data_IF_054267331143
#
_entry.id   IF_054267331143
#
_cell.length_a   1.000
_cell.length_b   1.000
_cell.length_c   1.000
_cell.angle_alpha   90.00
_cell.angle_beta   90.00
_cell.angle_gamma   90.00
#
_symmetry.space_group_name_H-M   'P 1'
#
loop_
_entity.id
_entity.type
_entity.pdbx_description
1 polymer ?
#
# COMPACT_ATOMS: atom_id res chain seq x y z
N UNK A 1 11.93 -4.80 -11.95
CA UNK A 1 13.29 -4.66 -11.33
C UNK A 1 13.54 -3.22 -10.55
N UNK A 2 13.57 -2.26 -11.31
CA UNK A 2 13.93 -1.36 -11.32
C UNK A 2 12.58 -0.16 -10.01
N UNK A 3 11.50 -1.19 -10.15
CA UNK A 3 10.48 -0.05 -9.35
C UNK A 3 10.83 -0.35 -8.25
N UNK A 4 10.97 -1.41 -7.71
CA UNK A 4 11.30 -2.02 -6.54
C UNK A 4 12.73 -1.81 -5.60
N UNK A 5 13.54 -1.38 -6.67
CA UNK A 5 14.95 -1.11 -6.55
C UNK A 5 14.73 0.74 -5.95
N UNK A 6 13.96 1.17 -6.62
CA UNK A 6 13.81 2.42 -5.95
C UNK A 6 13.28 2.32 -4.56
N UNK A 7 12.24 1.94 -4.63
CA UNK A 7 11.26 1.33 -3.40
C UNK A 7 12.60 1.40 -2.24
N UNK A 8 13.15 -0.02 -2.50
CA UNK A 8 14.26 -0.23 -1.43
C UNK A 8 15.51 1.33 -1.09
N UNK A 9 15.42 1.35 -2.20
CA UNK A 9 16.38 2.43 -1.85
C UNK A 9 15.78 3.93 -1.36
N UNK A 10 14.96 3.99 -1.32
CA UNK A 10 14.08 5.21 -0.57
C UNK A 10 14.18 4.71 0.59
N UNK A 11 13.43 3.36 1.17
CA UNK A 11 13.32 3.11 2.39
C UNK A 11 14.42 3.05 2.83
N UNK A 12 15.37 2.65 2.58
CA UNK A 12 16.97 2.30 3.08
C UNK A 12 17.45 3.54 3.51
N UNK A 13 16.95 4.60 2.66
CA UNK A 13 17.81 5.90 3.27
C UNK A 13 16.79 6.56 4.37
N UNK A 14 15.82 6.43 4.30
CA UNK A 14 14.38 6.94 5.47
C UNK A 14 15.24 6.25 6.70
N UNK A 15 15.37 4.92 6.86
CA UNK A 15 15.83 4.27 7.50
C UNK A 15 17.32 4.62 8.41
N UNK A 16 18.16 5.00 7.35
CA UNK A 16 19.46 5.35 7.85
C UNK A 16 19.37 6.56 8.47
N UNK A 17 18.81 7.20 8.28
CA UNK A 17 18.55 9.02 8.62
C UNK A 17 17.47 8.87 10.33
N UNK A 18 16.92 7.86 10.17
CA UNK A 18 16.07 7.96 11.82
C UNK A 18 17.09 7.01 13.05
N UNK A 19 16.57 7.91 14.07
CA UNK A 19 17.69 7.00 15.31
C UNK A 19 16.64 6.55 16.29
N UNK A 20 15.65 5.98 15.41
CA UNK A 20 15.08 4.81 16.04
C UNK A 20 14.93 3.69 15.79
N UNK A 21 14.21 2.55 16.21
CA UNK A 21 14.16 1.03 15.27
C UNK A 21 13.07 0.80 14.56
N UNK A 22 13.47 0.64 13.38
CA UNK A 22 12.70 0.17 12.35
C UNK A 22 12.89 -1.56 11.94
N UNK A 23 11.63 -2.08 11.87
CA UNK A 23 11.42 -3.33 11.84
C UNK A 23 10.61 -3.63 9.90
N UNK A 24 11.47 -3.92 8.95
CA UNK A 24 11.21 -4.31 8.08
C UNK A 24 10.71 -5.66 7.45
N UNK A 25 9.82 -6.59 6.64
CA UNK A 25 9.44 -7.53 6.42
C UNK A 25 8.83 -6.61 4.70
N UNK A 26 9.66 -7.76 3.96
CA UNK A 26 9.27 -7.77 2.91
C UNK A 26 9.32 -9.19 2.55
N UNK A 27 7.74 -9.09 1.96
CA UNK A 27 6.97 -10.54 1.74
C UNK A 27 7.23 -10.67 -0.26
N UNK A 28 7.64 -11.97 -0.32
CA UNK A 28 7.51 -12.08 -2.36
C UNK A 28 7.31 -13.04 -2.43
N UNK A 29 5.66 -13.15 -2.80
CA UNK A 29 5.04 -14.21 -3.85
C UNK A 29 5.66 -14.76 -5.00
N UNK A 30 6.13 -15.60 -4.24
CA UNK A 30 6.82 -16.71 -5.68
C UNK A 30 6.14 -17.71 -5.77
N UNK A 31 5.81 -17.88 -7.00
CA UNK A 31 5.24 -18.74 -7.70
C UNK A 31 3.85 -18.45 -8.46
N UNK A 32 3.06 -16.93 -8.12
CA UNK A 32 2.24 -16.64 -9.00
C UNK A 32 2.46 -16.08 -9.93
N UNK A 33 3.65 -15.24 -9.94
CA UNK A 33 4.20 -14.18 -11.28
C UNK A 33 4.88 -15.37 -12.42
N UNK A 34 5.09 -16.54 -12.10
CA UNK A 34 6.32 -17.30 -12.86
C UNK A 34 5.60 -17.73 -14.42
N UNK A 35 4.52 -17.50 -14.63
CA UNK A 35 3.52 -17.34 -15.63
C UNK A 35 3.75 -16.10 -16.52
N UNK A 36 3.97 -15.36 -15.71
CA UNK A 36 3.94 -13.76 -16.26
C UNK A 36 5.58 -13.25 -16.44
N UNK A 37 6.69 -13.88 -15.80
CA UNK A 37 8.35 -14.12 -16.31
C UNK A 37 8.15 -13.56 -17.53
N UNK A 38 9.12 -12.87 -18.15
CA UNK A 38 9.35 -12.96 -19.74
C UNK A 38 10.30 -14.35 -19.59
N UNK A 39 10.79 -15.03 -18.75
CA UNK A 39 11.49 -16.08 -18.80
C UNK A 39 11.60 -16.26 -17.17
N UNK A 40 11.87 -18.01 -16.83
CA UNK A 40 12.02 -18.49 -15.13
C UNK A 40 13.41 -17.63 -14.86
N UNK A 41 14.42 -17.53 -15.98
CA UNK A 41 15.93 -16.80 -15.38
C UNK A 41 15.66 -15.70 -15.04
N UNK A 42 14.92 -14.85 -15.98
CA UNK A 42 14.67 -13.36 -15.76
C UNK A 42 13.91 -12.93 -14.55
N UNK A 43 13.07 -14.00 -13.63
CA UNK A 43 12.53 -14.44 -12.89
C UNK A 43 13.13 -14.17 -11.79
N UNK A 44 13.97 -15.49 -11.38
CA UNK A 44 14.98 -15.66 -10.73
C UNK A 44 16.01 -14.85 -10.14
N UNK A 45 16.58 -14.26 -11.63
CA UNK A 45 17.68 -12.82 -11.35
C UNK A 45 16.69 -11.71 -10.61
N UNK A 46 15.55 -11.26 -10.94
CA UNK A 46 14.75 -9.94 -10.59
C UNK A 46 14.73 -10.36 -9.13
N UNK A 47 14.25 -12.10 -8.39
CA UNK A 47 14.24 -12.60 -6.92
C UNK A 47 15.43 -12.26 -6.13
N UNK A 48 16.70 -12.70 -7.11
CA UNK A 48 18.25 -12.74 -6.86
C UNK A 48 18.46 -10.98 -5.74
N UNK A 49 18.27 -10.37 -6.80
CA UNK A 49 18.27 -8.72 -6.72
C UNK A 49 17.89 -8.17 -5.46
N UNK A 50 16.21 -8.75 -5.76
CA UNK A 50 15.72 -8.28 -3.97
C UNK A 50 16.23 -8.43 -2.92
N UNK A 51 16.43 -9.90 -2.99
CA UNK A 51 17.15 -10.43 -1.59
C UNK A 51 18.27 -9.97 -1.44
N UNK A 52 19.10 -9.85 -2.50
CA UNK A 52 20.38 -9.43 -1.80
C UNK A 52 20.62 -8.06 -1.65
N UNK A 53 19.47 -7.48 -2.03
CA UNK A 53 19.48 -6.19 -1.80
C UNK A 53 18.79 -5.90 -0.17
N UNK A 54 17.85 -6.69 0.36
CA UNK A 54 17.37 -6.80 1.57
C UNK A 54 18.69 -7.45 2.60
N UNK A 55 19.07 -8.29 2.06
CA UNK A 55 20.14 -9.07 2.95
C UNK A 55 20.87 -8.32 3.28
N UNK A 56 21.19 -6.98 2.47
CA UNK A 56 22.64 -6.49 2.61
C UNK A 56 22.19 -5.11 3.92
N UNK A 57 20.56 -4.59 3.82
CA UNK A 57 19.92 -3.82 4.39
C UNK A 57 19.62 -4.36 5.71
N UNK A 58 19.64 -5.48 6.36
CA UNK A 58 19.01 -5.81 6.94
C UNK A 58 18.00 -6.35 6.86
N UNK A 59 17.27 -6.32 6.08
CA UNK A 59 15.93 -6.31 5.87
C UNK A 59 15.10 -7.98 6.03
N UNK A 60 14.15 -8.18 6.86
CA UNK A 60 13.20 -9.68 6.89
C UNK A 60 12.95 -9.78 5.25
N UNK A 61 12.91 -11.01 5.08
CA UNK A 61 12.03 -11.49 3.74
C UNK A 61 11.87 -12.39 3.63
N UNK A 62 10.58 -12.52 3.90
CA UNK A 62 9.35 -13.91 3.38
C UNK A 62 8.93 -14.23 2.46
N UNK A 63 9.40 -15.34 2.26
CA UNK A 63 9.01 -15.97 0.46
C UNK A 63 7.65 -16.57 0.83
N UNK A 64 6.39 -16.37 -0.33
CA UNK A 64 5.32 -17.24 0.17
C UNK A 64 5.14 -17.99 -0.50
N UNK A 65 5.18 -19.00 -0.58
CA UNK A 65 4.14 -19.99 -1.95
C UNK A 65 2.84 -20.41 -2.05
N UNK A 66 2.45 -20.84 -3.16
CA UNK A 66 1.64 -20.88 -3.80
C UNK A 66 0.46 -19.54 -3.74
N UNK A 67 -0.96 -19.77 -3.57
CA UNK A 67 -1.85 -18.13 -3.65
C UNK A 67 -1.89 -17.22 -2.64
N UNK A 68 -0.89 -16.69 -2.31
CA UNK A 68 -0.77 -15.65 -1.28
C UNK A 68 -1.00 -14.43 -1.97
N UNK A 69 -1.88 -13.99 -1.23
CA UNK A 69 -2.40 -12.94 -1.99
C UNK A 69 -1.91 -11.22 -0.63
N UNK A 70 -1.98 -9.76 -1.51
CA UNK A 70 -1.88 -9.19 -0.80
C UNK A 70 -2.34 -9.19 1.07
N UNK A 71 -3.68 -9.50 0.58
CA UNK A 71 -4.87 -9.07 2.06
C UNK A 71 -4.48 -10.45 2.99
N UNK A 72 -3.83 -11.70 2.62
CA UNK A 72 -3.00 -12.66 3.42
C UNK A 72 -2.04 -11.77 4.11
N UNK A 73 -1.05 -11.45 3.41
CA UNK A 73 -0.07 -10.97 4.02
C UNK A 73 -0.11 -10.34 5.01
N UNK A 74 -0.82 -8.83 4.43
CA UNK A 74 -0.74 -7.88 5.10
C UNK A 74 -1.93 -8.16 6.97
N UNK A 75 -2.74 -8.55 6.45
CA UNK A 75 -2.92 -9.50 7.50
C UNK A 75 -2.56 -10.62 8.47
N UNK A 76 -1.24 -10.97 8.30
CA UNK A 76 -0.09 -12.10 8.91
C UNK A 76 0.88 -10.99 9.24
N UNK A 77 1.35 -10.02 9.09
CA UNK A 77 2.03 -9.28 9.24
C UNK A 77 1.45 -8.10 10.25
N UNK A 78 -0.09 -7.74 10.40
CA UNK A 78 -0.20 -6.99 11.90
C UNK A 78 -0.09 -7.74 12.63
N UNK A 79 -0.49 -9.41 12.41
CA UNK A 79 -0.49 -10.44 13.43
C UNK A 79 0.58 -10.40 13.92
N UNK A 80 1.66 -10.61 13.43
CA UNK A 80 3.02 -10.91 13.72
C UNK A 80 3.87 -9.22 14.30
N UNK A 81 3.53 -8.32 14.31
CA UNK A 81 4.24 -7.31 14.49
C UNK A 81 3.93 -6.51 15.24
N UNK A 82 2.42 -6.21 15.34
CA UNK A 82 1.26 -5.81 16.43
C UNK A 82 2.31 -5.51 18.01
N UNK A 83 2.81 -6.62 18.49
CA UNK A 83 3.25 -6.78 19.87
C UNK A 83 5.05 -6.43 19.64
N UNK A 84 5.58 -6.37 18.46
CA UNK A 84 6.83 -6.06 17.95
C UNK A 84 7.02 -4.49 17.84
N UNK A 85 6.10 -3.51 17.63
CA UNK A 85 6.21 -2.14 17.17
C UNK A 85 5.02 -1.31 17.53
N UNK A 86 5.26 -0.45 17.90
CA UNK A 86 4.05 0.62 18.28
C UNK A 86 3.38 1.22 17.08
N UNK A 87 3.53 1.27 16.10
CA UNK A 87 3.07 1.51 14.67
C UNK A 87 3.61 0.59 13.57
N UNK A 88 2.68 0.15 12.38
CA UNK A 88 2.75 -0.23 11.45
C UNK A 88 2.49 0.28 10.58
N UNK A 89 3.36 0.14 9.06
CA UNK A 89 3.23 0.92 7.87
C UNK A 89 2.97 0.00 7.22
N UNK A 90 1.76 -0.27 5.86
CA UNK A 90 1.65 -0.79 4.64
C UNK A 90 2.24 -0.22 3.91
N UNK A 91 3.79 -0.84 3.30
CA UNK A 91 4.33 0.05 2.46
C UNK A 91 3.46 -0.64 0.66
N UNK A 92 3.59 -0.01 -0.24
CA UNK A 92 3.77 -1.01 -1.40
C UNK A 92 5.00 -1.19 -2.69
N UNK A 93 4.97 -2.01 -3.53
CA UNK A 93 6.79 -2.02 -3.94
C UNK A 93 6.74 -0.84 -4.84
N UNK A 94 5.59 -0.14 -5.40
CA UNK A 94 5.79 1.20 -6.26
C UNK A 94 5.43 2.21 -5.48
N UNK A 95 6.50 2.60 -4.40
CA UNK A 95 6.12 3.32 -3.27
C UNK A 95 7.22 3.74 -3.63
N UNK A 96 7.76 5.16 -3.25
CA UNK A 96 8.41 6.38 -3.09
C UNK A 96 8.36 6.49 -1.63
N UNK A 97 9.21 5.96 -0.64
CA UNK A 97 9.37 6.47 0.99
C UNK A 97 10.55 7.56 1.40
N UNK A 98 9.40 8.89 1.67
CA UNK A 98 10.32 10.41 2.04
C UNK A 98 11.59 10.01 2.98
N UNK A 99 12.41 10.46 2.96
CA UNK A 99 13.30 10.29 4.01
C UNK A 99 12.88 10.33 5.43
N UNK A 100 12.21 11.67 5.63
CA UNK A 100 11.62 12.30 6.99
C UNK A 100 10.53 10.94 7.44
N UNK A 101 9.87 10.11 6.87
CA UNK A 101 8.69 9.33 7.04
C UNK A 101 8.88 9.20 8.76
N UNK A 102 10.03 8.41 9.39
CA UNK A 102 9.57 7.84 10.38
C UNK A 102 9.69 8.82 11.56
N UNK A 103 10.67 10.01 11.30
CA UNK A 103 10.70 11.22 12.34
C UNK A 103 9.15 11.79 12.07
N UNK A 104 8.50 11.55 11.32
CA UNK A 104 6.98 12.75 11.38
C UNK A 104 6.01 11.73 11.95
N UNK A 105 6.22 9.95 11.53
CA UNK A 105 5.29 9.55 12.63
C UNK A 105 5.71 8.98 14.07
N UNK A 106 7.02 9.12 14.56
CA UNK A 106 7.55 9.50 15.57
C UNK A 106 6.81 10.67 16.31
N UNK A 107 6.87 12.38 15.55
CA UNK A 107 6.17 13.21 16.00
C UNK A 107 4.39 13.04 16.36
N UNK A 108 4.05 12.35 15.21
CA UNK A 108 2.61 12.24 15.45
C UNK A 108 2.30 11.16 16.42
N UNK A 109 2.80 10.01 16.79
CA UNK A 109 2.88 8.82 17.55
C UNK A 109 2.79 9.41 19.57
N UNK A 110 4.20 10.29 19.46
CA UNK A 110 4.09 10.86 20.45
C UNK A 110 3.22 12.14 21.14
N UNK A 111 2.20 12.83 20.29
CA UNK A 111 1.96 13.90 20.31
C UNK A 111 0.13 13.15 19.97
N UNK A 112 -0.30 12.11 19.99
CA UNK A 112 -1.71 11.64 19.98
C UNK A 112 -2.05 11.42 21.24
N UNK A 113 -3.18 11.97 21.71
CA UNK A 113 -3.83 12.11 22.48
C UNK A 113 -4.45 10.52 23.05
N UNK A 114 -4.58 9.18 22.04
CA UNK A 114 -5.69 8.22 22.20
C UNK A 114 -5.08 7.23 21.60
N UNK A 115 -4.26 6.27 22.13
CA UNK A 115 -3.26 5.10 21.90
C UNK A 115 -4.05 4.21 20.70
N UNK A 116 -5.01 4.49 20.31
CA UNK A 116 -5.62 3.78 18.75
C UNK A 116 -6.30 4.97 17.96
N UNK A 117 -5.25 4.90 17.07
CA UNK A 117 -5.32 6.02 15.66
C UNK A 117 -4.89 5.12 14.64
N UNK A 118 -5.31 5.50 13.27
CA UNK A 118 -5.10 5.41 12.25
C UNK A 118 -4.41 6.81 11.63
N UNK A 119 -3.28 6.77 10.68
CA UNK A 119 -2.64 7.98 9.70
C UNK A 119 -2.62 7.62 8.56
N UNK A 120 -2.30 8.45 7.47
CA UNK A 120 -1.97 8.60 6.03
C UNK A 120 -1.23 9.91 6.11
N UNK A 121 -0.44 9.91 4.91
CA UNK A 121 0.48 11.04 4.23
C UNK A 121 -0.16 12.08 3.11
N UNK A 122 0.43 12.87 2.80
CA UNK A 122 0.15 13.50 1.88
C UNK A 122 0.77 12.40 0.62
N UNK A 123 -0.41 12.42 -0.24
CA UNK A 123 -0.12 11.16 -1.43
C UNK A 123 -0.22 11.63 -2.91
N UNK A 124 0.67 11.66 -3.59
CA UNK A 124 0.82 12.28 -4.90
C UNK A 124 0.08 12.06 -6.20
N UNK A 125 -0.31 10.58 -5.82
CA UNK A 125 -1.85 9.97 -6.98
C UNK A 125 -2.81 9.47 -6.07
N UNK A 126 -4.11 10.30 -6.66
CA UNK A 126 -5.00 9.70 -6.15
C UNK A 126 -5.92 8.87 -7.06
N UNK A 127 -6.66 7.90 -6.48
CA UNK A 127 -7.45 7.02 -7.76
C UNK A 127 -8.89 8.06 -7.95
N UNK A 128 -9.45 8.87 -7.47
CA UNK A 128 -10.83 9.66 -7.59
C UNK A 128 -10.56 10.63 -7.10
N UNK A 129 -11.97 11.46 -6.74
CA UNK A 129 -12.17 12.57 -5.94
C UNK A 129 -12.02 13.02 -4.26
N UNK A 130 -12.46 11.55 -4.40
CA UNK A 130 -13.32 10.91 -2.14
C UNK A 130 -11.37 11.06 -1.61
N UNK A 131 -10.36 10.93 -2.26
CA UNK A 131 -9.31 10.62 -2.26
C UNK A 131 -8.51 12.67 -2.05
N UNK A 132 -9.24 13.53 -2.53
CA UNK A 132 -8.43 14.41 -2.07
C UNK A 132 -8.03 15.11 -0.79
N UNK A 133 -8.83 14.49 0.28
CA UNK A 133 -8.27 14.94 1.62
C UNK A 133 -7.16 14.62 2.15
N UNK A 134 -6.60 13.61 1.49
CA UNK A 134 -5.23 12.44 1.48
C UNK A 134 -4.48 13.28 0.12
N UNK A 135 -4.32 13.97 -0.96
CA UNK A 135 -3.61 14.85 -1.62
C UNK A 135 -2.62 15.77 -0.90
N UNK A 136 -1.56 15.55 -1.16
CA UNK A 136 -0.27 16.81 -1.00
C UNK A 136 -0.85 18.21 -1.27
N UNK A 137 -0.98 19.04 -0.78
CA UNK A 137 -1.30 20.60 -0.48
C UNK A 137 -1.05 21.83 -2.26
N UNK A 138 0.28 20.79 -2.46
CA UNK A 138 1.09 21.33 -4.04
C UNK A 138 0.07 21.06 -5.23
N UNK A 139 -0.92 19.94 -5.08
CA UNK A 139 -1.31 19.28 -5.70
C UNK A 139 -2.70 19.09 -6.32
N UNK A 140 -3.30 19.36 -4.67
CA UNK A 140 -4.90 19.64 -4.10
C UNK A 140 -5.59 20.81 -5.72
N UNK A 141 -5.16 21.97 -5.97
CA UNK A 141 -6.26 22.87 -7.31
C UNK A 141 -5.40 22.07 -8.59
N UNK A 142 -5.05 20.64 -8.69
CA UNK A 142 -4.94 20.37 -10.36
C UNK A 142 -6.44 19.42 -10.34
N UNK A 143 -6.83 19.46 -11.21
CA UNK A 143 -8.57 19.30 -11.74
C UNK A 143 -7.88 17.39 -12.11
N UNK A 144 -8.90 16.86 -11.34
CA UNK A 144 -8.70 15.38 -11.74
C UNK A 144 -9.70 15.17 -12.97
N UNK A 145 -9.67 15.57 -13.86
CA UNK A 145 -10.15 14.95 -14.77
C UNK A 145 -10.68 13.46 -15.24
N UNK A 146 -12.25 13.20 -14.43
CA UNK A 146 -12.45 12.43 -15.04
C UNK A 146 -13.11 11.51 -16.40
N UNK A 147 -12.67 9.79 -16.68
CA UNK A 147 -12.72 9.87 -18.25
C UNK A 147 -11.75 9.66 -18.92
N UNK A 148 -10.37 10.64 -18.55
CA UNK A 148 -9.26 10.94 -18.88
C UNK A 148 -8.74 9.54 -19.07
N UNK A 149 -8.83 8.35 -19.71
CA UNK A 149 -8.14 7.25 -19.56
C UNK A 149 -6.51 7.29 -19.50
N UNK A 150 -6.18 8.43 -20.47
CA UNK A 150 -4.54 8.44 -20.48
C UNK A 150 -3.93 9.39 -19.15
N UNK A 151 -4.61 9.94 -18.65
CA UNK A 151 -4.59 10.69 -17.32
C UNK A 151 -5.16 9.98 -15.78
N UNK A 152 -5.56 9.11 -15.98
CA UNK A 152 -6.33 8.32 -15.27
C UNK A 152 -5.53 7.76 -14.05
N UNK A 153 -4.04 7.33 -14.67
CA UNK A 153 -2.81 6.97 -14.07
C UNK A 153 -2.00 8.57 -14.28
N UNK A 154 -2.07 9.06 -14.22
CA UNK A 154 -1.86 10.48 -14.37
C UNK A 154 -0.02 10.13 -14.25
N UNK A 155 -0.08 10.51 -15.38
CA UNK A 155 1.60 10.94 -15.16
C UNK A 155 2.14 12.04 -15.01
N UNK A 156 1.24 12.90 -14.22
CA UNK A 156 1.37 14.36 -13.69
C UNK A 156 1.43 13.94 -12.58
N UNK A 157 1.54 12.63 -11.59
CA UNK A 157 1.82 12.84 -10.41
C UNK A 157 2.41 11.53 -10.26
N UNK A 158 3.54 11.17 -11.24
CA UNK A 158 4.63 10.12 -11.22
C UNK A 158 5.53 11.64 -11.30
N UNK A 159 6.29 10.78 -10.28
CA UNK A 159 7.46 11.66 -9.68
C UNK A 159 9.29 10.34 -9.47
N UNK A 160 10.26 11.18 -9.59
CA UNK A 160 11.16 10.58 -9.12
C UNK A 160 11.77 10.83 -7.54
N UNK A 161 12.54 9.85 -7.37
CA UNK A 161 12.85 9.69 -5.91
C UNK A 161 13.67 11.37 -5.28
N UNK A 162 13.86 11.70 -6.51
CA UNK A 162 14.63 13.31 -6.39
C UNK A 162 13.63 14.64 -6.06
N UNK A 163 12.81 14.54 -7.10
CA UNK A 163 11.67 15.48 -6.86
C UNK A 163 10.54 15.55 -5.47
N UNK A 164 10.59 14.01 -5.38
CA UNK A 164 9.77 13.88 -3.82
C UNK A 164 10.56 14.65 -2.98
N UNK A 165 11.91 13.96 -2.99
CA UNK A 165 12.61 14.59 -1.62
C UNK A 165 12.95 16.45 -1.87
N UNK A 166 12.73 16.98 -2.82
CA UNK A 166 12.67 18.32 -2.92
C UNK A 166 11.73 18.81 -2.42
N UNK A 167 10.60 18.23 -2.84
CA UNK A 167 9.09 18.71 -2.15
C UNK A 167 9.28 18.76 -0.71
N UNK A 168 9.64 17.33 0.10
CA UNK A 168 9.76 17.06 1.11
C UNK A 168 10.97 18.55 1.91
N UNK A 169 11.88 18.42 1.68
CA UNK A 169 13.14 19.42 1.88
C UNK A 169 12.32 20.67 2.51
N UNK A 170 13.15 20.48 4.12
CA UNK A 170 12.29 21.22 4.59
C UNK A 170 11.37 21.75 5.20
N UNK A 171 10.31 20.31 5.53
CA UNK A 171 9.37 20.99 6.28
C UNK A 171 9.34 20.58 7.67
N UNK A 172 8.65 21.49 8.37
CA UNK A 172 9.34 22.14 9.49
C UNK A 172 7.90 21.87 9.76
N UNK A 173 6.55 22.21 9.72
CA UNK A 173 4.92 21.59 10.03
C UNK A 173 4.53 20.77 9.49
N UNK A 174 4.56 19.57 9.89
CA UNK A 174 4.14 18.11 9.10
C UNK A 174 2.53 18.36 8.63
N UNK A 175 2.17 19.61 8.96
CA UNK A 175 0.38 20.01 8.98
C UNK A 175 -0.50 18.40 9.00
N UNK A 176 -0.48 18.34 10.24
CA UNK A 176 -1.34 17.14 11.20
C UNK A 176 -3.08 17.43 10.73
N UNK A 177 -3.48 16.87 10.45
CA UNK A 177 -4.73 17.31 10.15
C UNK A 177 -5.61 16.19 10.82
N UNK A 178 -6.84 16.14 11.74
CA UNK A 178 -7.51 15.07 11.98
C UNK A 178 -8.88 15.33 10.91
N UNK A 179 -8.93 14.23 10.35
CA UNK A 179 -9.89 14.07 9.51
C UNK A 179 -11.01 13.06 9.89
N UNK A 180 -12.08 13.61 9.23
CA UNK A 180 -13.61 13.15 9.43
C UNK A 180 -13.42 11.51 9.22
N UNK A 181 -14.11 10.73 9.83
CA UNK A 181 -14.03 9.08 9.01
C UNK A 181 -13.95 9.01 7.73
N UNK A 182 -12.94 8.63 6.89
CA UNK A 182 -12.42 8.64 5.71
C UNK A 182 -12.03 7.15 5.76
N UNK A 183 -12.30 6.65 3.96
CA UNK A 183 -11.25 5.52 3.79
C UNK A 183 -10.19 5.76 3.12
N UNK A 184 -8.97 5.38 4.09
CA UNK A 184 -7.47 5.09 3.46
C UNK A 184 -7.16 4.41 2.57
N UNK A 185 -6.59 4.55 1.37
CA UNK A 185 -5.75 3.37 0.71
C UNK A 185 -4.56 2.82 1.43
N UNK A 186 -4.20 1.13 1.14
CA UNK A 186 -3.35 0.74 1.68
C UNK A 186 -1.48 0.79 1.06
N UNK A 187 -1.71 2.44 0.65
CA UNK A 187 -0.20 3.03 0.24
C UNK A 187 0.06 3.67 1.16
N UNK A 188 1.12 3.85 2.22
CA UNK A 188 1.53 4.49 3.17
C UNK A 188 0.43 4.52 4.72
N UNK A 189 -0.46 3.36 4.31
CA UNK A 189 -1.45 3.69 5.77
C UNK A 189 -0.69 2.88 7.04
N UNK A 190 -0.69 3.62 7.99
CA UNK A 190 -0.22 3.71 9.32
C UNK A 190 -1.34 3.68 10.16
N UNK A 191 -1.04 2.26 11.30
CA UNK A 191 -1.70 1.85 12.09
C UNK A 191 -1.03 1.79 13.28
N UNK A 192 -1.93 2.53 14.48
CA UNK A 192 -1.15 2.25 15.61
C UNK A 192 -1.52 0.77 15.84
N UNK A 193 -0.48 0.09 16.87
CA UNK A 193 -0.46 -1.25 16.91
C UNK A 193 -1.58 -1.50 17.96
N UNK A 194 -1.92 -0.39 18.42
CA UNK A 194 -3.41 -0.78 19.87
C UNK A 194 -4.69 -1.15 18.77
N UNK A 195 -4.57 -0.89 18.03
CA UNK A 195 -5.77 -1.08 16.73
C UNK A 195 -6.12 -2.80 16.59
N UNK A 196 -4.85 -3.41 16.33
CA UNK A 196 -4.58 -4.66 16.20
C UNK A 196 -4.67 -5.13 17.21
N UNK A 197 -4.23 -5.44 18.26
CA UNK A 197 -4.48 -5.66 19.94
C UNK A 197 -5.63 -5.24 19.98
N UNK A 198 -6.37 -4.66 19.90
CA UNK A 198 -8.25 -4.82 20.44
C UNK A 198 -8.91 -5.77 19.31
N UNK A 199 -8.16 -6.82 18.36
CA UNK A 199 -9.07 -7.13 17.70
C UNK A 199 -9.26 -6.75 16.07
N UNK A 200 -8.62 -5.78 16.12
CA UNK A 200 -8.79 -5.16 14.55
C UNK A 200 -7.83 -5.66 13.64
N UNK A 201 -8.67 -6.96 12.24
CA UNK A 201 -7.65 -6.66 11.42
C UNK A 201 -8.70 -7.64 10.29
N UNK A 202 -8.10 -7.87 8.86
CA UNK A 202 -8.54 -8.06 7.96
C UNK A 202 -9.15 -9.07 7.52
N UNK A 203 -10.18 -9.14 7.48
CA UNK A 203 -11.12 -11.02 7.62
C UNK A 203 -10.55 -11.43 6.47
N UNK A 204 -10.99 -13.13 6.79
CA UNK A 204 -10.24 -14.16 6.11
C UNK A 204 -10.81 -14.19 5.22
N UNK A 205 -12.09 -14.05 5.09
CA UNK A 205 -13.48 -13.40 3.59
C UNK A 205 -12.65 -12.63 2.79
N UNK A 206 -12.29 -11.42 3.31
CA UNK A 206 -11.56 -11.19 1.95
C UNK A 206 -9.70 -11.35 1.80
N UNK A 207 -10.08 -12.13 -0.07
CA UNK A 207 -8.87 -13.06 0.10
C UNK A 207 -8.08 -12.53 -1.04
N UNK A 208 -8.56 -11.51 -1.91
CA UNK A 208 -7.62 -11.31 -2.89
C UNK A 208 -7.38 -9.79 -2.96
N UNK A 209 -8.10 -8.83 -2.83
CA UNK A 209 -7.85 -7.45 -2.79
C UNK A 209 -8.92 -6.67 -1.86
N UNK A 210 -9.42 -5.22 -2.23
CA UNK A 210 -10.03 -4.61 -0.95
C UNK A 210 -9.79 -4.90 0.53
N UNK A 211 -8.82 -5.19 0.73
CA UNK A 211 -7.92 -5.56 1.93
C UNK A 211 -7.89 -4.16 2.99
N UNK A 212 -7.86 -3.13 2.52
CA UNK A 212 -7.53 -1.27 3.39
C UNK A 212 -8.98 -1.50 3.35
N UNK A 213 -9.89 -1.42 2.06
CA UNK A 213 -11.64 -1.56 2.71
C UNK A 213 -12.15 -2.04 4.11
N UNK A 214 -11.83 -3.51 3.69
CA UNK A 214 -11.99 -4.55 4.76
C UNK A 214 -11.51 -4.18 5.79
N UNK A 215 -10.35 -3.68 6.44
CA UNK A 215 -9.92 -3.43 7.42
C UNK A 215 -9.93 -2.45 8.21
N UNK A 216 -10.70 -1.19 7.04
CA UNK A 216 -11.77 0.20 7.96
C UNK A 216 -13.01 0.16 8.27
N UNK A 217 -13.57 -0.98 7.81
CA UNK A 217 -15.10 -1.84 8.18
C UNK A 217 -14.65 -2.03 9.25
N UNK A 218 -13.47 -3.03 9.35
CA UNK A 218 -13.75 -3.16 10.66
C UNK A 218 -13.28 -2.66 12.19
N UNK A 219 -12.29 -1.71 11.31
CA UNK A 219 -11.77 -0.70 12.27
C UNK A 219 -13.13 0.00 12.99
N UNK A 220 -13.87 0.34 12.09
CA UNK A 220 -15.31 0.99 12.31
C UNK A 220 -16.43 0.40 13.26
N UNK A 221 -16.61 -1.25 13.04
CA UNK A 221 -17.34 -2.19 13.26
C UNK A 221 -17.27 -1.94 14.69
N UNK A 222 -15.41 -3.06 14.95
CA UNK A 222 -15.30 -3.19 16.29
C UNK A 222 -15.11 -2.01 17.09
N UNK A 223 -14.12 -1.10 16.83
CA UNK A 223 -13.66 0.34 17.53
C UNK A 223 -14.57 1.41 17.23
N UNK A 224 -15.67 1.69 16.34
CA UNK A 224 -16.17 2.75 16.40
C UNK A 224 -15.68 4.11 15.27
N UNK A 225 -15.62 5.13 15.79
CA UNK A 225 -15.08 6.15 15.27
C UNK A 225 -13.45 6.17 16.23
N UNK A 226 -12.57 5.82 15.53
CA UNK A 226 -10.99 6.55 15.98
C UNK A 226 -10.73 7.37 15.21
N UNK A 227 -9.93 8.57 16.34
CA UNK A 227 -8.55 9.34 15.22
C UNK A 227 -8.06 8.52 13.81
N UNK A 228 -8.56 10.02 13.04
CA UNK A 228 -7.67 9.25 11.76
C UNK A 228 -6.90 10.60 11.85
N UNK A 229 -5.47 10.47 11.24
CA UNK A 229 -4.87 11.57 10.77
C UNK A 229 -3.93 11.90 9.43
N UNK A 230 -4.07 12.65 8.99
CA UNK A 230 -3.38 12.82 7.62
C UNK A 230 -2.06 13.83 7.79
N UNK A 231 -0.89 13.40 7.65
CA UNK A 231 0.25 14.34 7.81
C UNK A 231 0.75 14.94 6.38
N UNK A 232 0.01 15.94 5.98
CA UNK A 232 -0.32 16.11 4.85
C UNK A 232 0.98 17.24 4.02
N UNK A 233 2.19 17.72 4.96
CA UNK A 233 3.17 17.98 3.87
C UNK A 233 4.28 16.90 3.95
N UNK A 234 4.02 16.16 4.62
CA UNK A 234 5.09 14.95 3.95
C UNK A 234 4.61 14.36 2.47
N UNK A 235 4.88 14.37 1.55
CA UNK A 235 4.55 13.53 0.28
C UNK A 235 5.16 12.11 0.45
N UNK A 236 4.43 11.32 0.42
CA UNK A 236 4.54 9.76 -0.09
C UNK A 236 4.26 9.68 -1.90
N UNK A 237 4.99 9.22 -2.72
CA UNK A 237 4.69 9.09 -3.45
C UNK A 237 4.03 7.50 -4.16
N UNK A 238 2.99 7.47 -4.34
CA UNK A 238 2.79 6.04 -5.16
C UNK A 238 2.59 5.71 -6.70
N UNK A 239 3.83 5.72 -7.18
CA UNK A 239 4.15 5.77 -8.29
C UNK A 239 3.71 4.69 -9.17
N UNK A 240 2.35 4.43 -8.86
CA UNK A 240 1.87 3.50 -10.45
C UNK A 240 1.79 2.90 -11.48
N UNK A 241 2.66 5.08 -11.94
CA UNK A 241 2.66 4.87 -13.30
C UNK A 241 4.26 5.09 -13.46
N UNK A 242 5.41 4.54 -12.88
CA UNK A 242 6.49 4.21 -13.42
C UNK A 242 6.63 3.56 -14.56
N UNK A 243 7.43 4.52 -15.37
CA UNK A 243 7.13 3.90 -17.16
C UNK A 243 7.67 2.90 -17.15
N UNK A 244 8.55 2.04 -16.17
CA UNK A 244 8.70 0.68 -16.48
C UNK A 244 7.75 -0.08 -16.06
N UNK A 245 6.66 -0.09 -15.37
CA UNK A 245 5.76 -0.64 -14.59
C UNK A 245 4.74 -0.41 -16.05
N UNK A 246 4.24 0.78 -16.77
CA UNK A 246 3.22 0.96 -17.36
C UNK A 246 3.84 0.04 -18.63
N UNK A 247 4.85 0.20 -18.88
CA UNK A 247 5.63 -0.82 -20.49
C UNK A 247 5.08 -1.91 -19.95
N UNK A 248 5.63 -2.86 -18.98
CA UNK A 248 5.29 -4.13 -18.05
C UNK A 248 3.66 -4.31 -18.11
N UNK A 249 2.87 -3.65 -17.70
CA UNK A 249 1.37 -3.60 -17.30
C UNK A 249 0.74 -3.63 -18.78
N UNK A 250 0.74 -2.58 -19.58
CA UNK A 250 0.13 -1.98 -20.70
C UNK A 250 0.69 -2.09 -21.87
N UNK A 251 2.24 -3.19 -22.22
CA UNK A 251 2.80 -2.99 -23.15
C UNK A 251 3.10 -1.45 -24.15
N UNK A 252 3.67 -1.79 -24.94
CA UNK A 252 4.58 -0.16 -26.03
C UNK A 252 2.83 0.54 -26.15
N UNK A 253 1.71 -0.13 -26.99
CA UNK A 253 0.81 0.19 -27.03
C UNK A 253 -0.51 0.72 -26.26
N UNK A 254 0.10 0.97 -24.78
CA UNK A 254 -0.64 1.14 -23.75
C UNK A 254 -2.07 0.52 -23.73
N UNK A 255 -2.54 -0.74 -24.37
CA UNK A 255 -3.93 -1.29 -23.72
C UNK A 255 -3.91 -2.58 -23.62
N UNK A 256 -3.12 -3.84 -24.09
CA UNK A 256 -3.44 -4.50 -24.32
C UNK A 256 -2.74 -5.65 -23.14
N UNK A 257 -1.95 -5.34 -22.40
CA UNK A 257 -1.17 -6.24 -21.55
C UNK A 257 -2.66 -6.01 -19.92
N UNK A 258 -2.75 -5.56 -19.77
CA UNK A 258 -3.59 -4.97 -18.79
C UNK A 258 -5.06 -5.32 -18.96
N UNK A 259 -5.44 -5.60 -20.45
CA UNK A 259 -6.71 -6.00 -20.28
C UNK A 259 -6.62 -7.90 -20.47
N UNK A 260 -5.23 -8.25 -21.14
CA UNK A 260 -5.01 -9.52 -21.00
C UNK A 260 -4.96 -10.12 -19.30
N UNK A 261 -4.36 -9.58 -18.86
CA UNK A 261 -4.40 -9.80 -17.01
C UNK A 261 -5.42 -9.49 -15.90
N UNK A 262 -6.10 -8.42 -16.49
CA UNK A 262 -7.40 -7.77 -15.96
C UNK A 262 -8.65 -8.85 -16.35
N UNK A 263 -8.33 -9.49 -17.92
CA UNK A 263 -9.71 -10.43 -18.78
C UNK A 263 -9.05 -11.92 -18.38
N UNK A 264 -8.33 -12.54 -17.19
CA UNK A 264 -8.16 -13.75 -17.02
C UNK A 264 -9.46 -14.39 -16.10
N UNK A 265 -10.69 -14.92 -16.52
CA UNK A 265 -11.49 -14.89 -15.68
C UNK A 265 -11.43 -15.68 -14.47
N UNK A 266 -10.13 -16.35 -13.72
CA UNK A 266 -10.01 -16.54 -12.43
C UNK A 266 -9.73 -14.94 -11.70
N UNK A 267 -9.12 -13.91 -12.53
CA UNK A 267 -8.94 -12.87 -11.90
C UNK A 267 -10.18 -11.61 -12.09
N UNK A 268 -10.79 -11.80 -12.88
CA UNK A 268 -11.73 -10.92 -12.73
C UNK A 268 -13.41 -12.12 -12.03
N UNK A 269 -13.34 -13.41 -11.12
CA UNK A 269 -13.94 -13.46 -10.83
C UNK A 269 -13.64 -13.51 -9.03
N UNK A 270 -11.74 -13.61 -8.49
CA UNK A 270 -11.80 -13.24 -7.85
C UNK A 270 -11.69 -11.90 -7.08
N UNK A 271 -11.56 -11.05 -7.44
CA UNK A 271 -11.96 -9.87 -7.63
C UNK A 271 -12.98 -9.12 -7.16
N UNK A 272 -13.91 -9.51 -8.02
CA UNK A 272 -15.32 -9.76 -7.58
C UNK A 272 -15.78 -10.60 -6.59
N UNK A 273 -15.60 -11.53 -6.41
CA UNK A 273 -15.10 -11.76 -4.59
C UNK A 273 -15.11 -11.41 -3.75
N UNK A 274 -14.26 -11.42 -3.74
CA UNK A 274 -13.60 -10.44 -2.93
C UNK A 274 -13.97 -8.73 -2.44
N UNK A 275 -14.44 -8.43 -3.43
CA UNK A 275 -15.67 -6.91 -3.27
C UNK A 275 -16.73 -7.47 -2.70
N UNK A 276 -17.66 -8.27 -3.23
CA UNK A 276 -18.85 -8.92 -2.79
C UNK A 276 -18.58 -9.33 -1.13
N UNK A 277 -17.69 -9.90 -0.57
CA UNK A 277 -16.89 -10.24 0.26
C UNK A 277 -17.17 -9.14 1.48
N UNK A 278 -16.18 -7.96 0.89
CA UNK A 278 -15.96 -6.90 1.32
C UNK A 278 -16.93 -5.87 2.01
N UNK A 279 -18.25 -5.75 0.61
CA UNK A 279 -19.18 -5.11 1.38
C UNK A 279 -20.84 -6.04 1.88
N UNK A 280 -20.40 -7.17 1.74
CA UNK A 280 -21.15 -7.91 3.12
C UNK A 280 -20.58 -8.51 4.43
N UNK A 281 -19.44 -7.94 4.77
CA UNK A 281 -19.31 -8.93 5.74
C UNK A 281 -19.67 -8.41 7.02
N UNK A 282 -20.92 -7.78 7.67
CA UNK A 282 -21.67 -7.75 8.20
C UNK A 282 -23.01 -8.46 7.94
N UNK A 283 -22.82 -8.98 7.05
CA UNK A 283 -24.56 -9.33 6.81
C UNK A 283 -24.52 -10.57 6.98
N UNK A 284 -25.23 -11.51 7.77
CA UNK A 284 -25.69 -12.84 8.36
C UNK A 284 -25.82 -13.56 7.24
N UNK A 285 -26.80 -13.07 6.21
CA UNK A 285 -27.38 -13.83 4.90
C UNK A 285 -26.70 -14.32 4.37
N UNK A 286 -25.40 -13.93 3.64
CA UNK A 286 -24.26 -13.71 2.91
C UNK A 286 -23.48 -14.62 3.37
N UNK A 287 -23.16 -15.49 2.07
CA UNK A 287 -22.39 -16.60 2.36
C UNK A 287 -20.72 -16.53 1.55
N UNK A 288 -20.07 -15.90 2.14
CA UNK A 288 -18.67 -15.43 1.58
C UNK A 288 -17.92 -16.18 0.32
N UNK A 289 -17.53 -16.19 -0.56
CA UNK A 289 -17.02 -16.67 -1.62
C UNK A 289 -15.72 -17.04 -1.56
N UNK A 290 -15.32 -18.26 -1.60
CA UNK A 290 -13.97 -18.63 -1.53
C UNK A 290 -12.74 -18.41 -2.88
N UNK A 291 -11.22 -19.10 -2.87
CA UNK A 291 -10.97 -19.49 -3.84
C UNK A 291 -11.26 -20.56 -4.09
N UNK A 292 -12.02 -21.49 -3.57
CA UNK A 292 -12.73 -22.66 -4.10
C UNK A 292 -14.11 -22.10 -5.49
N UNK A 293 -14.68 -21.38 -5.16
CA UNK A 293 -15.83 -20.67 -6.18
C UNK A 293 -14.84 -19.95 -7.23
N UNK A 294 -14.04 -19.59 -7.20
CA UNK A 294 -13.02 -19.28 -8.35
C UNK A 294 -12.85 -20.13 -9.58
N UNK A 295 -12.51 -20.85 -8.88
CA UNK A 295 -11.85 -22.31 -9.96
C UNK A 295 -13.18 -22.98 -10.27
N UNK A 296 -13.90 -22.99 -9.90
CA UNK A 296 -15.52 -23.71 -10.30
C UNK A 296 -15.77 -23.19 -11.39
#
# INVERSE_FOLDING_TARGET
SDIIEEYLTTLSKAIKLYDGNVLVDINIAAGQDLEKAESPEAYDKCLGKIRLACHREGFNVTTSHGITTISDYRREFNTRYCELADVLIWGESDMLVPSQIFSALNILHNNVTTPKYLATFGICKMWDDSWKMLEHPKFTDKPFIENDYDNWWSVKYTMTAEEMEDINKGVEDLGVVKLPQHKFNGCGLVISSEVIKAGVNIPQSVFFVHEDTAFMLMTQKVLGNIPQYSIRNILVVHNRNHPNKRNNVYGETGDTMNKKRRSNDWYVKANRYSEENCYNLFNPNYKAKSWKDVWK
#
